data_IF_299022504044
#
_entry.id   IF_299022504044
#
_cell.length_a   1.000
_cell.length_b   1.000
_cell.length_c   1.000
_cell.angle_alpha   90.00
_cell.angle_beta   90.00
_cell.angle_gamma   90.00
#
_symmetry.space_group_name_H-M   'P 1'
#
loop_
_entity.id
_entity.type
_entity.pdbx_description
1 polymer ?
#
# COMPACT_ATOMS: atom_id res chain seq x y z
N UNK A 1 -4.16 -22.96 9.04
CA UNK A 1 -5.17 -21.87 9.80
C UNK A 1 -4.33 -20.58 9.88
N UNK A 2 -3.91 -19.88 9.04
CA UNK A 2 -2.80 -18.65 8.83
C UNK A 2 -2.89 -17.72 10.10
N UNK A 3 -1.61 -17.32 11.08
CA UNK A 3 -1.94 -16.63 11.78
C UNK A 3 -2.86 -15.05 11.22
N UNK A 4 -3.55 -14.84 12.65
CA UNK A 4 -4.29 -13.46 12.09
C UNK A 4 -2.92 -12.47 11.78
N UNK A 5 -3.34 -11.40 10.51
CA UNK A 5 -2.15 -10.11 10.92
C UNK A 5 -2.48 -9.30 11.66
N UNK A 6 -1.54 -8.98 12.40
CA UNK A 6 -1.88 -7.56 13.30
C UNK A 6 -1.34 -6.50 12.00
N UNK A 7 -2.14 -5.67 11.88
CA UNK A 7 -2.02 -4.49 11.14
C UNK A 7 -1.46 -3.13 11.91
N UNK A 8 -0.21 -3.03 11.90
CA UNK A 8 0.77 -2.39 12.81
C UNK A 8 -0.27 -0.66 12.34
N UNK A 9 0.14 0.04 13.37
CA UNK A 9 -0.45 1.71 12.77
C UNK A 9 0.20 2.15 11.76
N UNK A 10 1.36 1.96 11.18
CA UNK A 10 2.11 2.72 9.72
C UNK A 10 1.03 2.09 8.71
N UNK A 11 0.66 1.22 9.07
CA UNK A 11 -0.09 0.32 7.64
C UNK A 11 -1.41 1.25 7.62
N UNK A 12 -2.12 1.25 8.48
CA UNK A 12 -3.49 2.17 8.87
C UNK A 12 -2.93 3.40 8.35
N UNK A 13 -2.45 4.59 8.56
CA UNK A 13 -1.28 5.27 8.10
C UNK A 13 -1.29 5.67 6.31
N UNK A 14 -0.61 4.57 5.82
CA UNK A 14 -0.45 4.26 4.52
C UNK A 14 -1.93 4.24 4.29
N UNK A 15 -2.89 3.30 4.46
CA UNK A 15 -3.77 3.26 4.09
C UNK A 15 -5.26 4.51 3.40
N UNK A 16 -4.97 5.25 5.01
CA UNK A 16 -5.28 6.44 4.86
C UNK A 16 -5.00 7.17 4.11
N UNK A 17 -3.37 7.36 3.36
CA UNK A 17 -2.84 8.29 2.81
C UNK A 17 -3.23 7.96 1.24
N UNK A 18 -3.17 6.73 1.22
CA UNK A 18 -4.08 6.15 -0.63
C UNK A 18 -5.50 6.94 -0.62
N UNK A 19 -6.21 6.55 0.27
CA UNK A 19 -7.71 7.14 0.52
C UNK A 19 -7.76 8.74 -0.16
N UNK A 20 -6.78 9.59 0.61
CA UNK A 20 -6.88 10.76 0.42
C UNK A 20 -6.14 11.05 -0.61
N UNK A 21 -5.46 10.54 -0.97
CA UNK A 21 -4.71 10.78 -2.74
C UNK A 21 -5.85 10.72 -3.61
N UNK A 22 -6.42 9.24 -3.87
CA UNK A 22 -7.70 8.91 -4.70
C UNK A 22 -8.23 9.71 -4.75
N UNK A 23 -8.94 10.22 -3.01
CA UNK A 23 -10.08 11.12 -3.23
C UNK A 23 -9.97 12.45 -3.66
N UNK A 24 -8.42 13.46 -3.54
CA UNK A 24 -8.45 14.23 -4.08
C UNK A 24 -8.11 14.41 -5.26
N UNK A 25 -7.77 13.30 -6.00
CA UNK A 25 -7.45 13.44 -7.65
C UNK A 25 -9.03 13.11 -8.56
N UNK A 26 -9.87 11.94 -7.80
CA UNK A 26 -11.22 11.62 -8.38
C UNK A 26 -12.60 12.21 -8.21
N UNK A 27 -11.96 12.94 -6.65
CA UNK A 27 -13.89 13.17 -5.88
C UNK A 27 -13.91 12.76 -4.94
N UNK A 28 -13.45 11.12 -5.16
CA UNK A 28 -14.25 9.90 -4.33
C UNK A 28 -13.22 9.54 -3.94
N UNK A 29 -13.15 9.28 -2.16
CA UNK A 29 -12.58 8.15 -1.69
C UNK A 29 -12.99 6.48 -2.05
N UNK A 30 -11.65 6.07 -2.38
CA UNK A 30 -11.34 4.50 -2.46
C UNK A 30 -12.47 3.49 -1.13
N UNK A 31 -13.19 2.37 -1.04
CA UNK A 31 -13.39 1.69 -0.28
C UNK A 31 -12.19 1.18 -0.06
N UNK A 32 -12.01 0.44 1.47
CA UNK A 32 -11.04 -0.69 1.49
C UNK A 32 -10.95 -2.06 0.65
N UNK A 33 -11.94 -2.29 0.02
CA UNK A 33 -12.47 -3.31 -0.78
C UNK A 33 -11.97 -3.04 -2.10
N UNK A 34 -12.08 -1.57 -2.48
CA UNK A 34 -11.27 -1.94 -3.82
C UNK A 34 -10.00 -1.21 -3.88
N UNK A 35 -9.10 -1.37 -2.60
CA UNK A 35 -7.67 -0.83 -2.46
C UNK A 35 -7.06 -2.58 -2.39
N UNK A 36 -7.92 -3.35 -1.32
CA UNK A 36 -7.58 -4.59 -1.21
C UNK A 36 -7.73 -5.72 -2.81
N UNK A 37 -8.35 -5.14 -3.95
CA UNK A 37 -9.16 -5.61 -5.35
C UNK A 37 -7.78 -4.89 -6.00
N UNK A 38 -7.01 -4.20 -5.83
CA UNK A 38 -5.86 -3.62 -6.71
C UNK A 38 -4.46 -4.06 -6.04
N UNK A 39 -4.59 -4.15 -4.62
CA UNK A 39 -3.28 -4.34 -4.46
C UNK A 39 -3.05 -6.05 -4.40
N UNK A 40 -3.78 -6.78 -4.99
CA UNK A 40 -3.71 -8.14 -5.29
C UNK A 40 -3.36 -8.25 -6.94
N UNK A 41 -3.63 -7.20 -7.57
CA UNK A 41 -2.86 -7.06 -8.79
C UNK A 41 -1.82 -7.62 -9.15
N UNK A 42 -1.46 -8.40 -10.65
CA UNK A 42 -0.43 -8.81 -10.54
C UNK A 42 0.65 -7.94 -10.49
N UNK A 43 0.32 -6.82 -11.51
CA UNK A 43 0.94 -5.78 -11.77
C UNK A 43 1.30 -4.64 -10.79
N UNK A 44 0.40 -4.55 -10.06
CA UNK A 44 0.87 -3.52 -8.38
C UNK A 44 1.89 -4.36 -7.82
N UNK A 45 1.62 -5.58 -7.34
CA UNK A 45 2.12 -7.04 -6.77
C UNK A 45 3.80 -6.66 -7.47
N UNK A 46 4.47 -6.40 -8.67
CA UNK A 46 5.09 -6.21 -9.24
C UNK A 46 5.98 -4.94 -8.96
N UNK A 47 5.02 -3.88 -8.76
CA UNK A 47 5.82 -2.88 -8.44
C UNK A 47 6.01 -2.41 -6.95
N UNK A 48 4.98 -3.30 -6.40
CA UNK A 48 5.35 -3.31 -4.99
C UNK A 48 6.73 -3.85 -4.63
N UNK A 49 6.88 -4.91 -5.03
CA UNK A 49 8.31 -6.45 -5.01
C UNK A 49 9.25 -5.09 -5.49
N UNK A 50 9.55 -4.68 -6.79
CA UNK A 50 10.37 -3.72 -7.28
C UNK A 50 10.98 -2.80 -6.08
N UNK A 51 9.77 -1.95 -5.71
CA UNK A 51 10.61 -0.92 -4.78
C UNK A 51 10.70 -1.16 -3.28
N UNK A 52 10.09 -2.45 -2.96
CA UNK A 52 10.89 -3.31 -1.57
C UNK A 52 11.97 -4.10 -1.94
N UNK A 53 12.57 -4.12 -3.11
CA UNK A 53 14.04 -4.64 -3.57
C UNK A 53 14.85 -3.36 -3.67
N UNK A 54 14.31 -1.85 -4.26
CA UNK A 54 14.93 -1.00 -4.64
C UNK A 54 15.21 -0.40 -2.83
N UNK A 55 14.44 -0.19 -2.23
CA UNK A 55 14.33 0.22 -0.90
C UNK A 55 15.71 -0.84 0.25
N UNK A 56 15.24 -1.91 -0.07
CA UNK A 56 16.14 -2.63 0.79
C UNK A 56 17.99 -2.73 -0.33
N UNK A 57 18.03 -2.83 -1.13
CA UNK A 57 19.56 -1.72 -1.80
C UNK A 57 19.65 -1.15 -1.39
N UNK A 58 19.45 0.18 -1.21
CA UNK A 58 19.39 1.63 -0.86
C UNK A 58 19.15 2.23 0.38
N UNK A 59 19.30 1.59 1.84
CA UNK A 59 18.61 1.51 3.08
C UNK A 59 19.15 3.16 3.68
N UNK A 60 20.30 4.02 2.99
CA UNK A 60 20.07 5.61 3.27
C UNK A 60 19.05 6.33 3.04
N UNK A 61 18.57 6.00 2.29
CA UNK A 61 17.36 6.38 1.67
C UNK A 61 15.86 6.21 2.39
N UNK A 62 15.92 5.41 3.42
CA UNK A 62 14.97 4.68 4.74
C UNK A 62 14.82 6.03 5.57
N UNK A 63 14.11 7.21 5.19
CA UNK A 63 13.48 8.13 5.77
C UNK A 63 12.49 8.02 7.54
#
# INVERSE_FOLDING_TARGET
>A
MDKPITIEPCLTDAIEHLQNFVGEITGKEPSQQEISKVLKRYFILKEILDQIKWEREHPEHQA
#
